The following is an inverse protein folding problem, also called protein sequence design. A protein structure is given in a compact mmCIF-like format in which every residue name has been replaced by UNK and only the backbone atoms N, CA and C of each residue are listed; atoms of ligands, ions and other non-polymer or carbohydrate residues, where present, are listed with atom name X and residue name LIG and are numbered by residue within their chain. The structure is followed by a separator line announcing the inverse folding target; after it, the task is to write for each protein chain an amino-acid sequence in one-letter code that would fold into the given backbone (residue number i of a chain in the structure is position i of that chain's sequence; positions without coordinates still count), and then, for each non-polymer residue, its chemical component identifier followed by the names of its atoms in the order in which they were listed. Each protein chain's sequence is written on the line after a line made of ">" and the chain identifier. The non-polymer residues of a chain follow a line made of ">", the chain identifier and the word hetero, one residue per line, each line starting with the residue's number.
data_IF_293714505310
#
_entry.id   IF_293714505310
#
_cell.length_a   1.000
_cell.length_b   1.000
_cell.length_c   1.000
_cell.angle_alpha   90.00
_cell.angle_beta   90.00
_cell.angle_gamma   90.00
#
_symmetry.space_group_name_H-M   'P 1'
#
loop_
_entity.id
_entity.type
_entity.pdbx_description
1 polymer ?
#
# COMPACT_ATOMS: atom_id res chain seq x y z
N UNK A 1 5.77 -12.97 -6.84
CA UNK A 1 6.70 -11.53 -6.52
C UNK A 1 6.86 -11.11 -5.24
N UNK A 2 8.22 -10.33 -4.23
CA UNK A 2 8.64 -10.40 -2.86
C UNK A 2 7.78 -9.09 -2.41
N UNK A 3 6.51 -8.64 -1.94
CA UNK A 3 5.83 -7.55 -2.03
C UNK A 3 6.35 -7.16 -0.40
N UNK A 4 6.91 -8.23 0.41
CA UNK A 4 7.41 -7.82 1.56
C UNK A 4 8.59 -7.00 1.75
N UNK A 5 9.50 -7.15 0.66
CA UNK A 5 10.53 -6.76 0.42
C UNK A 5 10.25 -5.39 0.20
N UNK A 6 9.19 -4.62 -0.92
CA UNK A 6 9.22 -3.66 -0.88
C UNK A 6 8.37 -2.53 -0.13
N UNK A 7 7.20 -3.44 0.64
CA UNK A 7 7.29 -2.78 1.99
C UNK A 7 8.11 -1.93 2.87
N UNK A 8 8.92 -2.99 3.27
CA UNK A 8 9.94 -3.23 4.20
C UNK A 8 11.21 -2.28 3.56
N UNK A 9 11.75 -2.19 2.26
CA UNK A 9 12.53 -1.55 1.32
C UNK A 9 14.06 -1.72 2.49
N UNK A 10 14.28 -0.52 3.32
CA UNK A 10 15.59 -0.87 4.10
C UNK A 10 15.74 -0.93 5.37
N UNK A 11 13.97 -0.87 6.24
CA UNK A 11 13.48 -0.79 7.25
C UNK A 11 12.89 -2.10 7.44
N UNK A 12 13.06 -2.20 9.07
CA UNK A 12 12.24 -3.83 10.01
C UNK A 12 11.21 -3.52 9.26
N UNK A 13 10.99 -5.12 9.03
CA UNK A 13 9.22 -5.72 9.07
C UNK A 13 8.45 -5.52 10.25
N UNK A 14 7.11 -4.49 10.06
CA UNK A 14 6.08 -4.73 10.73
C UNK A 14 5.41 -5.93 10.46
N UNK A 15 4.47 -6.10 11.59
CA UNK A 15 3.86 -6.99 11.01
C UNK A 15 2.66 -7.38 10.34
N UNK A 16 1.62 -6.16 10.09
CA UNK A 16 0.91 -5.42 9.37
C UNK A 16 1.06 -5.20 7.54
N UNK A 17 2.21 -5.76 7.34
CA UNK A 17 2.83 -5.89 6.19
C UNK A 17 2.41 -7.50 5.44
N UNK A 18 2.37 -8.25 6.49
CA UNK A 18 1.87 -9.71 6.00
C UNK A 18 0.42 -9.75 5.38
N UNK A 19 -0.89 -9.57 5.76
CA UNK A 19 -1.53 -8.76 5.40
C UNK A 19 -1.69 -7.67 4.42
N UNK A 20 -0.93 -6.78 3.82
CA UNK A 20 -0.82 -6.06 2.66
C UNK A 20 -0.45 -6.70 1.80
N UNK A 21 0.43 -7.67 2.05
CA UNK A 21 1.44 -8.94 1.15
C UNK A 21 0.35 -9.44 0.77
N UNK A 22 -0.23 -10.17 1.78
CA UNK A 22 -1.85 -11.20 1.10
C UNK A 22 -2.76 -10.51 0.15
N UNK A 23 -3.19 -9.19 0.60
CA UNK A 23 -4.10 -8.48 -0.27
C UNK A 23 -3.73 -8.12 -1.65
N UNK A 24 -2.04 -7.91 -2.25
CA UNK A 24 -1.55 -7.81 -3.72
C UNK A 24 -1.12 -9.43 -3.96
N UNK A 25 -0.75 -10.63 -3.31
CA UNK A 25 -0.93 -11.93 -3.86
C UNK A 25 -2.48 -12.41 -4.20
N UNK A 26 -3.64 -12.10 -3.98
CA UNK A 26 -5.00 -12.20 -3.90
C UNK A 26 -6.07 -10.70 -3.64
N UNK A 27 -5.76 -9.92 -4.73
CA UNK A 27 -6.56 -8.96 -4.82
C UNK A 27 -8.19 -8.95 -4.49
N UNK A 28 -8.59 -10.24 -4.52
CA UNK A 28 -9.99 -10.78 -4.87
C UNK A 28 -10.48 -10.91 -2.71
N UNK A 29 -9.19 -10.46 -2.29
CA UNK A 29 -9.77 -10.66 -0.59
C UNK A 29 -9.63 -9.48 -0.15
N UNK A 30 -9.12 -8.75 -1.19
CA UNK A 30 -8.76 -7.44 -0.47
C UNK A 30 -10.29 -6.48 0.09
N UNK A 31 -11.53 -6.70 -0.20
CA UNK A 31 -12.88 -6.08 0.19
C UNK A 31 -13.10 -6.48 1.66
N UNK A 32 -12.45 -8.09 2.10
CA UNK A 32 -12.46 -8.88 3.07
C UNK A 32 -11.23 -7.88 4.44
N UNK A 33 -9.91 -7.56 4.09
CA UNK A 33 -9.44 -7.56 4.40
C UNK A 33 -8.99 -6.22 4.77
N UNK A 34 -9.11 -4.78 4.37
CA UNK A 34 -9.35 -3.69 4.42
C UNK A 34 -10.25 -3.52 6.22
N UNK A 35 -11.13 -3.81 6.34
CA UNK A 35 -11.48 -3.86 8.23
C UNK A 35 -10.20 -4.32 8.84
N UNK A 36 -9.86 -5.38 9.13
CA UNK A 36 -8.75 -5.66 9.68
C UNK A 36 -7.49 -5.08 9.67
N UNK A 37 -6.80 -4.73 8.51
CA UNK A 37 -6.11 -3.60 8.68
C UNK A 37 -6.06 -2.37 8.90
N UNK A 38 -7.36 -1.79 8.58
CA UNK A 38 -7.17 -0.26 9.61
C UNK A 38 -7.89 -0.85 10.93
N UNK A 39 -8.41 -1.60 11.13
CA UNK A 39 -8.30 -1.81 13.08
C UNK A 39 -7.35 -2.46 13.61
N UNK A 40 -6.29 -2.75 12.86
CA UNK A 40 -4.51 -3.18 13.33
C UNK A 40 -3.78 -1.61 13.12
N UNK A 41 -4.03 -1.43 12.44
CA UNK A 41 -3.61 0.11 12.21
C UNK A 41 -3.95 1.31 13.34
N UNK A 42 -5.04 1.59 13.49
CA UNK A 42 -5.90 2.18 14.44
C UNK A 42 -4.63 2.12 16.02
N UNK A 43 -4.73 0.89 16.60
CA UNK A 43 -4.08 0.42 17.24
C UNK A 43 -2.66 0.95 17.78
N UNK A 44 -1.97 1.29 16.67
CA UNK A 44 -0.35 1.44 16.58
C UNK A 44 -0.21 2.67 16.92
N UNK A 45 1.46 2.74 17.47
CA UNK A 45 2.14 3.84 18.13
C UNK A 45 2.17 4.96 16.51
N UNK A 46 2.47 6.15 16.62
CA UNK A 46 2.06 6.68 15.31
C UNK A 46 4.03 6.83 15.12
N UNK A 47 4.92 6.33 15.45
CA UNK A 47 6.06 6.03 14.83
C UNK A 47 5.78 4.48 14.02
N UNK A 48 5.21 3.57 14.22
CA UNK A 48 4.55 2.52 13.41
C UNK A 48 3.49 3.13 12.03
N UNK A 49 2.79 3.74 12.85
CA UNK A 49 2.01 4.64 11.47
C UNK A 49 2.58 5.21 10.26
N UNK A 50 3.19 5.72 11.16
CA UNK A 50 4.55 6.70 9.97
C UNK A 50 5.09 5.62 8.88
N UNK A 51 5.79 4.56 9.55
CA UNK A 51 6.67 3.81 9.00
C UNK A 51 5.45 2.78 7.58
N UNK A 52 4.00 2.78 8.70
CA UNK A 52 3.38 1.97 7.62
C UNK A 52 2.62 2.98 6.55
N UNK A 53 2.55 4.14 6.35
CA UNK A 53 2.06 4.88 5.49
C UNK A 53 3.59 5.72 4.35
N UNK A 54 5.30 5.48 5.33
CA UNK A 54 6.11 5.35 3.61
C UNK A 54 6.27 3.85 3.28
N UNK A 55 5.43 2.61 4.12
CA UNK A 55 6.04 1.73 3.47
C UNK A 55 4.60 1.31 2.13
N UNK A 56 3.49 2.21 1.92
CA UNK A 56 2.28 2.34 1.35
C UNK A 56 2.96 3.03 -0.36
N UNK A 57 3.77 4.19 0.55
CA UNK A 57 4.07 5.44 -0.28
C UNK A 57 4.94 4.30 -1.37
N UNK A 58 6.05 3.37 -0.78
CA UNK A 58 7.04 2.38 -1.85
C UNK A 58 6.13 1.74 -2.67
N UNK A 59 5.29 0.82 -2.38
CA UNK A 59 3.90 0.35 -3.31
C UNK A 59 3.98 1.18 -4.43
N UNK A 60 3.48 2.08 -4.22
CA UNK A 60 3.20 3.63 -5.21
C UNK A 60 4.16 3.60 -6.19
N UNK A 61 5.15 3.79 -5.44
CA UNK A 61 6.77 3.91 -6.45
C UNK A 61 7.11 2.61 -7.40
N UNK A 62 6.96 1.94 -6.62
CA UNK A 62 7.51 0.68 -7.41
C UNK A 62 6.34 0.36 -8.39
N UNK A 63 5.43 0.54 -8.26
CA UNK A 63 4.18 0.40 -9.42
C UNK A 63 4.27 1.17 -10.46
N UNK A 64 4.95 2.71 -9.74
CA UNK A 64 5.17 3.20 -11.25
C UNK A 64 6.60 3.20 -12.06
N UNK A 65 7.55 2.87 -11.58
CA UNK A 65 8.60 2.66 -11.94
C UNK A 65 8.25 1.30 -13.04
N UNK A 66 7.52 -0.04 -12.38
CA UNK A 66 7.35 -1.02 -12.96
C UNK A 66 5.83 -1.14 -14.03
N UNK A 67 5.78 0.06 -13.63
CA UNK A 67 4.38 0.24 -15.20
C UNK A 67 4.50 -0.55 -16.38
N UNK A 68 5.88 -0.28 -16.76
CA UNK A 68 5.21 -0.76 -17.94
C UNK A 68 5.66 -2.17 -18.59
N UNK A 69 6.55 -2.74 -17.28
CA UNK A 69 6.87 -4.10 -17.44
C UNK A 69 5.64 -5.32 -16.80
N UNK A 70 4.86 -4.57 -15.67
CA UNK A 70 4.07 -5.42 -15.62
C UNK A 70 2.70 -4.27 -15.19
N UNK A 71 1.73 -4.56 -16.34
CA UNK A 71 0.52 -3.17 -16.09
C UNK A 71 0.04 -3.35 -15.02
N UNK A 72 -0.58 -5.04 -14.70
CA UNK A 72 -1.81 -5.51 -14.05
C UNK A 72 -1.36 -5.87 -12.54
N UNK A 73 0.01 -6.14 -12.40
CA UNK A 73 0.71 -5.74 -11.08
C UNK A 73 0.81 -4.85 -10.68
N UNK A 74 1.52 -3.62 -11.41
CA UNK A 74 1.73 -2.28 -11.12
C UNK A 74 -0.04 -1.63 -11.06
N UNK A 75 -0.60 -1.84 -11.34
CA UNK A 75 -2.22 -1.61 -10.97
C UNK A 75 -2.68 -1.69 -9.61
N UNK A 76 -2.68 -3.46 -9.53
CA UNK A 76 -3.02 -3.79 -8.11
C UNK A 76 -2.38 -3.14 -7.10
N UNK A 77 -0.87 -3.14 -6.82
CA UNK A 77 0.16 -2.24 -6.10
C UNK A 77 -0.57 -1.37 -5.99
N UNK A 78 -0.54 -0.22 -6.70
CA UNK A 78 -1.30 1.31 -6.39
C UNK A 78 -2.20 1.38 -6.37
N UNK A 79 -3.67 0.42 -6.72
CA UNK A 79 -5.33 0.57 -6.03
C UNK A 79 -4.76 0.15 -4.32
N UNK A 80 -4.70 -1.22 -4.39
CA UNK A 80 -3.88 -1.69 -2.71
C UNK A 80 -3.33 -0.63 -1.97
N UNK A 81 -2.50 0.49 -2.57
CA UNK A 81 -1.61 0.49 -1.42
C UNK A 81 -2.28 2.28 -1.11
N UNK A 82 -2.96 2.73 -2.26
CA UNK A 82 -3.80 4.22 -2.38
C UNK A 82 -5.15 4.41 -1.62
N UNK A 83 -6.06 2.53 -1.61
CA UNK A 83 -7.06 2.56 -0.83
C UNK A 83 -6.55 2.51 0.95
N UNK A 84 -5.36 1.59 1.06
CA UNK A 84 -4.98 1.33 2.35
C UNK A 84 -4.93 2.84 3.10
N UNK A 85 -3.88 3.73 2.50
CA UNK A 85 -3.82 5.04 2.33
C UNK A 85 -4.50 6.02 3.15
N UNK A 86 -5.88 6.38 2.39
CA UNK A 86 -6.79 7.08 1.93
C UNK A 86 -7.62 6.32 3.54
N UNK A 87 -7.94 5.21 3.85
CA UNK A 87 -8.42 4.48 4.92
C UNK A 87 -7.89 4.87 6.08
N UNK A 88 -6.62 5.28 6.18
CA UNK A 88 -6.34 4.59 7.34
C UNK A 88 -5.69 6.25 7.78
N UNK A 89 -5.33 7.61 6.34
CA UNK A 89 -4.44 8.53 7.26
C UNK A 89 -5.78 9.66 6.41
N UNK A 90 -6.90 9.41 5.82
CA UNK A 90 -7.42 10.17 5.08
C UNK A 90 -7.62 10.99 3.71
N UNK A 91 -5.81 10.67 3.38
CA UNK A 91 -5.87 11.37 2.41
C UNK A 91 -3.78 10.23 1.78
N UNK A 92 -3.60 10.62 0.73
CA UNK A 92 -2.63 10.51 -0.09
C UNK A 92 -1.57 11.30 0.33
N UNK A 93 -0.26 10.55 0.70
CA UNK A 93 1.36 11.37 1.31
C UNK A 93 1.68 12.29 0.28
N UNK A 94 0.89 11.89 -1.24
CA UNK A 94 1.92 12.34 -2.25
C UNK A 94 0.52 12.26 -3.65
N UNK A 95 -0.21 13.76 -3.43
CA UNK A 95 -1.00 13.51 -4.22
C UNK A 95 -0.93 13.29 -5.73
N UNK A 96 -1.54 12.97 -6.74
CA UNK A 96 -0.92 13.14 -8.18
C UNK A 96 -2.27 13.99 -8.29
N UNK A 97 -2.04 14.89 -9.60
CA UNK A 97 -2.78 15.65 -10.36
C UNK A 97 -3.75 14.27 -11.02
N UNK A 98 -4.60 14.19 -10.96
CA UNK A 98 -4.87 13.66 -11.79
C UNK A 98 -5.72 14.45 -13.37
N UNK A 99 -4.71 13.93 -14.22
CA UNK A 99 -4.71 14.84 -15.75
C UNK A 99 -6.43 14.77 -15.71
N UNK A 100 -7.05 15.45 -15.83
CA UNK A 100 -8.28 15.39 -16.81
C UNK A 100 -7.92 15.96 -18.16
N UNK A 101 -7.98 14.89 -19.08
CA UNK A 101 -7.82 15.12 -20.35
C UNK A 101 -8.91 16.01 -20.71
N UNK A 102 -8.87 17.48 -20.68
CA UNK A 102 -9.62 18.48 -21.99
C UNK A 102 -9.86 17.57 -23.09
#
# INVERSE_FOLDING_TARGET
>A
MDYVRVLCGKEEKLPIYSDIAHCLENITQFPDLIEPIYRDAITQNEITLEKLRFALLRLQLYSEIHRNSDMEEAQKMRFVSEMIERTIFGGLFIERESYVSE
#
